data_IF_442574936976
#
_entry.id   IF_442574936976
#
_cell.length_a   1.000
_cell.length_b   1.000
_cell.length_c   1.000
_cell.angle_alpha   90.00
_cell.angle_beta   90.00
_cell.angle_gamma   90.00
#
_symmetry.space_group_name_H-M   'P 1'
#
loop_
_entity.id
_entity.type
_entity.pdbx_description
1 polymer ?
#
# COMPACT_ATOMS: atom_id res chain seq x y z
N UNK A 1 -22.46 22.75 8.89
CA UNK A 1 -20.68 22.27 8.72
C UNK A 1 -20.47 21.76 9.98
N UNK A 2 -20.25 20.11 10.16
CA UNK A 2 -19.95 20.08 11.48
C UNK A 2 -18.56 19.95 11.48
N UNK A 3 -18.24 21.01 12.80
CA UNK A 3 -16.48 21.19 13.36
C UNK A 3 -16.07 19.72 13.53
N UNK A 4 -16.23 18.97 12.80
CA UNK A 4 -15.05 17.95 13.19
C UNK A 4 -13.59 17.93 12.91
N UNK A 5 -13.22 17.92 14.43
CA UNK A 5 -11.76 18.44 14.23
C UNK A 5 -10.74 17.73 13.53
N UNK A 6 -10.00 18.30 12.61
CA UNK A 6 -8.58 16.98 11.77
C UNK A 6 -8.47 16.69 12.83
N UNK A 7 -8.03 14.62 12.19
CA UNK A 7 -7.35 14.60 13.12
C UNK A 7 -5.75 14.80 13.22
N UNK A 8 -4.95 14.64 14.45
CA UNK A 8 -4.01 15.52 14.55
C UNK A 8 -2.68 14.41 14.89
N UNK A 9 -2.96 13.57 14.91
CA UNK A 9 -2.02 12.23 15.50
C UNK A 9 -1.92 10.97 14.49
N UNK A 10 -1.55 10.47 14.15
CA UNK A 10 -1.12 8.87 13.62
C UNK A 10 -1.15 7.77 14.89
N UNK A 11 -1.62 6.94 14.70
CA UNK A 11 -1.04 5.68 15.83
C UNK A 11 -0.20 4.83 15.59
N UNK A 12 0.66 4.82 16.63
CA UNK A 12 1.89 4.16 16.48
C UNK A 12 1.84 3.05 16.12
N UNK A 13 2.99 2.43 14.65
CA UNK A 13 2.42 1.01 14.01
C UNK A 13 3.03 0.04 15.49
N UNK A 14 2.64 -1.06 15.27
CA UNK A 14 3.59 -2.29 16.25
C UNK A 14 4.91 -2.15 15.64
N UNK A 15 5.77 -2.33 17.16
CA UNK A 15 7.22 -2.57 16.71
C UNK A 15 7.46 -3.37 16.44
N UNK A 16 7.96 -4.25 14.41
CA UNK A 16 8.06 -5.18 14.24
C UNK A 16 9.35 -6.18 14.92
N UNK A 17 8.73 -7.40 14.40
CA UNK A 17 9.75 -8.84 14.77
C UNK A 17 11.15 -8.75 14.12
N UNK A 18 12.01 -8.00 14.64
CA UNK A 18 13.67 -7.94 13.87
C UNK A 18 14.24 -9.55 13.73
N UNK A 19 15.01 -10.08 12.49
CA UNK A 19 15.56 -10.64 12.68
C UNK A 19 16.92 -10.30 11.69
N UNK A 20 18.47 -11.15 12.43
CA UNK A 20 19.52 -10.56 12.28
C UNK A 20 19.71 -10.86 10.51
N UNK A 21 19.18 -11.91 9.85
CA UNK A 21 19.24 -12.23 8.42
C UNK A 21 18.32 -13.20 8.27
N UNK A 22 17.80 -13.91 6.59
CA UNK A 22 16.75 -14.29 6.56
C UNK A 22 16.46 -15.57 7.18
N UNK A 23 15.50 -15.96 7.99
CA UNK A 23 15.47 -17.31 8.27
C UNK A 23 15.61 -18.32 7.26
N UNK A 24 14.35 -18.01 5.93
CA UNK A 24 14.21 -18.78 5.04
C UNK A 24 14.74 -17.55 3.76
N UNK A 25 14.74 -18.36 2.74
CA UNK A 25 14.98 -17.65 1.16
C UNK A 25 13.47 -17.53 0.37
N UNK A 26 13.38 -16.26 0.80
CA UNK A 26 12.06 -15.83 -0.50
C UNK A 26 10.22 -15.98 0.35
N UNK A 27 10.04 -14.50 -0.28
CA UNK A 27 8.69 -14.22 -0.47
C UNK A 27 7.99 -15.00 -1.02
N UNK A 28 8.06 -16.58 -0.87
CA UNK A 28 6.97 -17.76 -2.39
C UNK A 28 5.37 -17.42 -1.97
N UNK A 29 4.97 -16.96 -0.85
CA UNK A 29 3.49 -16.79 -1.01
C UNK A 29 2.78 -16.12 -1.74
N UNK A 30 2.89 -14.62 -1.47
CA UNK A 30 2.84 -13.29 -1.83
C UNK A 30 2.87 -13.29 -3.15
N UNK A 31 3.95 -13.48 -3.95
CA UNK A 31 4.15 -13.52 -5.12
C UNK A 31 3.51 -15.07 -6.09
N UNK A 32 3.21 -16.03 -5.25
CA UNK A 32 2.23 -17.05 -5.68
C UNK A 32 1.17 -16.95 -6.04
N UNK A 33 0.67 -16.48 -4.84
CA UNK A 33 -1.16 -15.78 -4.64
C UNK A 33 -1.53 -15.16 -5.66
N UNK A 34 -0.64 -14.12 -5.74
CA UNK A 34 -0.79 -13.11 -6.64
C UNK A 34 -0.65 -13.35 -8.48
N UNK A 35 -0.01 -14.28 -8.55
CA UNK A 35 0.58 -14.43 -9.87
C UNK A 35 1.97 -13.47 -10.23
N UNK A 36 2.65 -13.12 -9.42
CA UNK A 36 3.53 -11.45 -9.59
C UNK A 36 4.60 -11.81 -10.50
N UNK A 37 4.99 -13.18 -10.26
CA UNK A 37 6.32 -13.54 -11.28
C UNK A 37 5.94 -13.94 -12.68
N UNK A 38 4.84 -14.38 -12.83
CA UNK A 38 3.70 -14.50 -13.94
C UNK A 38 3.81 -13.29 -14.88
N UNK A 39 3.10 -12.49 -14.21
CA UNK A 39 3.31 -11.38 -14.35
C UNK A 39 4.07 -10.33 -14.85
N UNK A 40 4.88 -10.22 -14.07
CA UNK A 40 6.63 -9.81 -14.64
C UNK A 40 6.88 -10.47 -15.89
N UNK A 41 7.15 -12.04 -16.24
CA UNK A 41 7.46 -12.75 -16.89
C UNK A 41 6.31 -12.21 -18.50
N UNK A 42 5.53 -12.26 -18.05
CA UNK A 42 4.25 -12.47 -19.48
C UNK A 42 4.17 -10.98 -20.11
N UNK A 43 4.29 -10.27 -19.15
CA UNK A 43 4.71 -8.28 -19.37
C UNK A 43 5.83 -7.99 -19.33
N UNK A 44 6.75 -8.45 -18.96
CA UNK A 44 7.88 -8.51 -19.31
C UNK A 44 8.78 -6.67 -18.43
N UNK A 45 7.73 -6.85 -17.51
CA UNK A 45 7.92 -5.22 -16.36
C UNK A 45 8.81 -6.09 -14.91
N UNK A 46 9.15 -5.17 -14.44
CA UNK A 46 9.87 -4.90 -12.87
C UNK A 46 9.40 -3.98 -11.85
N UNK A 47 8.78 -2.53 -12.67
CA UNK A 47 8.75 -1.74 -12.08
C UNK A 47 9.96 -0.53 -12.71
N UNK A 48 10.59 -1.11 -13.43
CA UNK A 48 11.63 0.14 -14.29
C UNK A 48 11.21 1.30 -14.87
N UNK A 49 11.89 2.25 -14.66
CA UNK A 49 11.64 3.96 -14.72
C UNK A 49 10.66 4.33 -13.60
N UNK A 50 10.05 4.05 -12.79
CA UNK A 50 8.93 3.99 -11.96
C UNK A 50 9.81 4.54 -10.86
N UNK A 51 9.53 5.10 -9.49
CA UNK A 51 10.15 5.76 -7.99
C UNK A 51 8.34 5.57 -7.62
N UNK A 52 9.01 4.87 -6.08
CA UNK A 52 7.66 4.81 -5.43
C UNK A 52 8.01 6.06 -4.14
N UNK A 53 7.36 6.97 -3.58
CA UNK A 53 7.76 7.32 -2.27
C UNK A 53 7.09 6.80 -0.96
N UNK A 54 7.70 6.43 -0.58
CA UNK A 54 7.44 5.57 0.75
C UNK A 54 7.49 6.46 2.03
N UNK A 55 6.15 6.99 2.41
CA UNK A 55 5.94 8.00 3.65
C UNK A 55 5.70 7.07 5.26
N UNK A 56 6.89 7.14 5.52
CA UNK A 56 6.67 5.77 6.53
C UNK A 56 7.70 6.10 7.94
N UNK A 57 8.07 5.29 8.68
CA UNK A 57 9.16 5.09 9.70
C UNK A 57 10.80 6.06 9.26
N UNK A 58 11.18 5.56 7.69
CA UNK A 58 12.53 5.79 7.34
C UNK A 58 12.72 4.50 6.27
N UNK A 59 13.74 4.57 5.81
CA UNK A 59 14.56 3.47 5.38
C UNK A 59 15.51 2.55 6.17
N UNK A 60 16.02 1.84 6.25
CA UNK A 60 17.57 1.31 6.17
C UNK A 60 18.14 1.08 4.56
N UNK A 61 18.62 2.19 4.26
CA UNK A 61 19.30 3.22 3.10
C UNK A 61 20.42 1.44 3.15
N UNK A 62 21.09 1.06 3.80
CA UNK A 62 22.51 0.10 4.19
C UNK A 62 21.95 -1.74 3.96
N UNK A 63 20.85 -1.63 3.38
CA UNK A 63 20.41 -3.32 3.71
C UNK A 63 20.40 -3.32 2.03
N UNK A 64 20.97 -4.41 1.65
CA UNK A 64 21.42 -4.72 0.40
C UNK A 64 20.43 -5.29 -0.84
N UNK A 65 18.99 -5.51 -0.05
CA UNK A 65 17.77 -5.19 -0.93
C UNK A 65 17.76 -3.87 -1.79
N UNK A 66 18.03 -2.80 -0.84
CA UNK A 66 17.72 -1.53 -1.73
C UNK A 66 19.24 -0.42 -2.47
N UNK A 67 20.42 -1.71 -2.35
CA UNK A 67 21.36 -1.04 -3.30
C UNK A 67 21.26 -0.54 -4.57
N UNK A 68 21.50 0.37 -4.89
CA UNK A 68 21.05 1.59 -5.75
C UNK A 68 20.14 1.89 -6.09
N UNK A 69 18.87 2.02 -5.31
CA UNK A 69 17.62 2.21 -5.65
C UNK A 69 17.30 3.30 -4.75
N UNK A 70 17.81 3.82 -4.08
CA UNK A 70 17.41 5.08 -3.16
C UNK A 70 17.87 6.51 -4.27
N UNK A 71 16.71 7.11 -4.36
CA UNK A 71 17.59 8.18 -5.46
C UNK A 71 17.10 9.79 -4.54
N UNK A 72 16.25 9.43 -3.50
CA UNK A 72 16.49 10.88 -2.94
C UNK A 72 15.62 10.47 -1.03
N UNK A 73 15.76 10.86 -0.33
CA UNK A 73 15.25 10.76 0.83
C UNK A 73 15.06 12.28 1.66
N UNK A 74 14.17 12.13 2.30
CA UNK A 74 13.31 13.49 3.23
C UNK A 74 12.98 13.03 4.96
N UNK A 75 13.01 13.82 5.77
CA UNK A 75 12.73 13.18 7.08
C UNK A 75 11.79 14.58 7.83
N UNK A 76 10.75 14.68 8.07
CA UNK A 76 9.82 15.52 8.53
C UNK A 76 9.70 15.12 10.21
N UNK A 77 10.70 14.22 10.81
CA UNK A 77 9.85 14.30 12.74
C UNK A 77 11.68 14.49 13.04
N UNK A 78 11.72 14.81 14.32
CA UNK A 78 12.66 15.57 15.07
C UNK A 78 14.11 14.14 15.50
N UNK A 79 13.36 12.84 15.10
CA UNK A 79 14.27 11.84 15.25
C UNK A 79 15.96 12.84 13.70
N UNK A 80 16.61 11.28 14.41
CA UNK A 80 17.83 11.93 13.30
C UNK A 80 18.66 13.06 13.17
N UNK A 81 18.23 13.67 14.44
CA UNK A 81 18.73 14.90 14.81
C UNK A 81 18.36 15.85 13.83
N UNK A 82 17.08 15.46 13.75
CA UNK A 82 16.13 16.64 12.79
C UNK A 82 16.78 16.85 11.72
N UNK A 83 17.65 15.84 11.00
CA UNK A 83 17.92 16.45 9.64
C UNK A 83 16.66 16.23 8.54
N UNK A 84 16.79 16.63 7.67
CA UNK A 84 15.82 16.85 6.55
C UNK A 84 16.50 16.13 5.85
N UNK A 85 17.74 15.49 5.30
CA UNK A 85 18.12 14.62 4.59
C UNK A 85 18.39 13.09 5.20
N UNK A 86 17.70 12.95 6.32
CA UNK A 86 18.77 11.51 7.13
C UNK A 86 16.60 10.76 7.07
N UNK A 87 16.65 9.80 6.50
CA UNK A 87 15.89 9.11 7.00
C UNK A 87 15.68 7.77 6.63
N UNK A 88 17.18 7.65 7.81
CA UNK A 88 17.16 6.74 8.48
C UNK A 88 16.09 5.81 9.21
N UNK A 89 15.72 4.20 9.32
CA UNK A 89 14.66 3.97 9.99
C UNK A 89 15.28 3.22 11.21
N UNK A 90 14.54 3.67 12.60
CA UNK A 90 14.69 3.41 13.90
C UNK A 90 14.01 2.30 14.44
N UNK A 91 12.73 2.12 13.73
CA UNK A 91 11.40 1.79 14.28
C UNK A 91 11.84 -0.15 12.95
N UNK A 92 11.68 -0.15 11.90
CA UNK A 92 11.80 -1.33 11.04
C UNK A 92 10.42 -1.17 10.14
N UNK A 93 9.27 -0.82 10.26
CA UNK A 93 8.34 -0.87 9.79
C UNK A 93 8.54 -0.32 8.03
N UNK A 94 8.86 0.88 8.15
CA UNK A 94 8.58 1.60 6.72
C UNK A 94 10.09 0.43 5.97
N UNK A 95 11.14 0.17 6.57
CA UNK A 95 12.25 -1.27 6.04
C UNK A 95 11.40 -1.96 5.27
N UNK A 96 10.40 -2.62 6.27
CA UNK A 96 9.69 -3.72 5.71
C UNK A 96 8.72 -3.53 4.27
N UNK A 97 8.00 -2.16 4.51
CA UNK A 97 7.40 -1.55 3.48
C UNK A 97 7.95 -1.61 2.37
N UNK A 98 8.63 -0.50 2.11
CA UNK A 98 9.95 -0.49 1.32
C UNK A 98 10.74 -1.97 1.10
N UNK A 99 10.56 -2.61 1.75
CA UNK A 99 10.87 -4.48 0.95
C UNK A 99 10.03 -5.19 0.08
N UNK A 100 8.74 -5.05 0.60
CA UNK A 100 7.63 -5.45 -0.16
C UNK A 100 7.97 -5.38 -1.70
N UNK A 101 7.87 -3.80 -1.71
CA UNK A 101 7.45 -3.04 -3.23
C UNK A 101 9.02 -2.93 -3.95
N UNK A 102 9.67 -2.85 -3.44
CA UNK A 102 11.25 -2.59 -4.13
C UNK A 102 12.56 -4.13 -4.09
N UNK A 103 12.15 -4.73 -3.20
CA UNK A 103 13.42 -5.47 -3.05
C UNK A 103 14.21 -6.42 -3.64
N UNK A 104 15.83 -6.09 -4.02
CA UNK A 104 16.27 -6.84 -4.79
C UNK A 104 17.65 -7.48 -4.79
N UNK A 105 17.20 -8.35 -3.79
CA UNK A 105 18.66 -8.57 -3.31
C UNK A 105 18.20 -10.25 -2.64
N UNK A 106 18.31 -10.49 -0.73
CA UNK A 106 18.45 -11.33 -0.31
C UNK A 106 16.46 -11.41 -0.35
N UNK A 107 15.70 -10.81 -0.37
CA UNK A 107 14.40 -10.34 -0.87
C UNK A 107 14.27 -10.03 -2.17
N UNK A 108 13.12 -10.26 -2.06
CA UNK A 108 12.32 -9.71 -3.79
C UNK A 108 11.39 -9.06 -3.72
N UNK A 109 10.83 -8.29 -3.84
CA UNK A 109 9.54 -7.39 -3.60
C UNK A 109 8.71 -7.41 -4.75
N UNK A 110 7.87 -6.62 -5.19
CA UNK A 110 6.83 -7.17 -6.08
C UNK A 110 7.55 -6.21 -7.28
N UNK A 111 8.23 -5.45 -7.21
CA UNK A 111 8.63 -4.33 -7.95
C UNK A 111 10.38 -4.34 -8.18
N UNK A 112 11.04 -4.95 -7.97
CA UNK A 112 11.78 -5.05 -7.82
C UNK A 112 13.09 -4.09 -8.77
N UNK A 113 12.30 -3.44 -9.99
CA UNK A 113 12.84 -2.85 -11.00
C UNK A 113 12.99 -1.55 -10.76
N UNK A 114 12.00 -1.23 -9.66
CA UNK A 114 11.30 0.07 -9.32
C UNK A 114 12.49 1.14 -8.30
N UNK A 115 12.79 2.28 -8.64
CA UNK A 115 13.49 3.36 -6.97
C UNK A 115 12.52 3.26 -5.99
N UNK A 116 12.71 3.98 -5.43
CA UNK A 116 12.54 4.24 -3.89
C UNK A 116 12.81 5.34 -3.47
N UNK A 117 12.03 6.45 -2.93
CA UNK A 117 12.46 7.62 -2.01
C UNK A 117 11.95 7.07 -0.75
N UNK A 118 12.82 7.11 0.63
CA UNK A 118 11.99 6.82 1.89
C UNK A 118 11.47 8.26 2.48
N UNK A 119 10.77 8.83 2.61
CA UNK A 119 10.16 9.87 3.58
C UNK A 119 9.85 9.83 5.02
N UNK A 120 10.68 10.15 5.30
CA UNK A 120 10.53 9.49 7.30
C UNK A 120 9.59 10.66 7.79
N UNK A 121 8.06 10.03 8.15
CA UNK A 121 7.14 11.04 8.81
C UNK A 121 6.25 10.40 9.99
N UNK A 122 7.22 8.93 10.23
CA UNK A 122 7.16 8.12 11.68
C UNK A 122 7.80 8.30 12.88
N UNK A 123 8.19 8.70 13.65
CA UNK A 123 9.26 8.14 14.69
C UNK A 123 9.38 7.07 14.90
N UNK A 124 10.34 6.87 15.52
CA UNK A 124 11.07 5.58 15.98
C UNK A 124 10.16 4.66 16.73
N UNK A 125 9.25 5.67 17.60
CA UNK A 125 8.26 5.19 18.30
C UNK A 125 6.88 4.07 17.48
N UNK A 126 7.23 4.70 16.06
CA UNK A 126 6.03 4.25 15.15
C UNK A 126 5.01 5.42 14.65
N UNK A 127 4.91 6.37 15.55
CA UNK A 127 3.80 7.15 15.68
C UNK A 127 4.18 8.49 15.21
N UNK A 128 2.80 9.61 14.43
CA UNK A 128 3.67 10.52 13.75
C UNK A 128 2.55 11.87 13.81
N UNK A 129 2.66 13.17 12.89
CA UNK A 129 1.58 13.79 12.93
C UNK A 129 0.90 13.96 11.30
N UNK A 130 -0.11 14.46 11.59
CA UNK A 130 -0.64 15.07 10.04
C UNK A 130 -0.07 16.35 9.40
N UNK A 131 0.62 17.12 10.14
CA UNK A 131 1.24 18.06 10.07
C UNK A 131 2.20 17.45 9.09
N UNK A 132 3.22 16.54 9.84
CA UNK A 132 4.38 15.86 9.11
C UNK A 132 3.59 15.57 7.41
N UNK A 133 2.87 14.36 7.57
CA UNK A 133 2.10 14.34 6.35
C UNK A 133 2.21 15.32 5.12
N UNK A 134 1.17 16.28 5.50
CA UNK A 134 1.04 17.44 4.80
C UNK A 134 2.20 17.90 4.04
N UNK A 135 3.42 18.24 5.28
CA UNK A 135 4.62 18.71 4.64
C UNK A 135 5.23 17.84 3.48
N UNK A 136 5.08 16.47 4.05
CA UNK A 136 5.84 15.28 3.12
C UNK A 136 4.97 15.32 1.72
N UNK A 137 4.19 15.18 1.67
CA UNK A 137 2.88 15.09 0.90
C UNK A 137 3.43 16.56 -0.71
N UNK A 138 3.51 17.38 0.09
CA UNK A 138 3.63 18.55 -0.81
C UNK A 138 5.78 18.82 -0.88
N UNK A 139 6.18 17.75 -0.13
CA UNK A 139 8.05 17.76 -0.95
C UNK A 139 7.60 16.87 -1.95
N UNK A 140 6.82 15.85 -1.68
CA UNK A 140 6.05 14.89 -3.28
C UNK A 140 5.87 15.51 -4.43
N UNK A 141 5.10 16.29 -4.14
CA UNK A 141 4.37 17.02 -5.46
C UNK A 141 5.54 18.12 -5.63
N UNK A 142 6.13 18.39 -5.16
CA UNK A 142 7.20 19.90 -5.42
C UNK A 142 8.47 19.01 -6.49
N UNK A 143 8.93 17.66 -5.75
CA UNK A 143 10.44 17.49 -5.55
C UNK A 143 10.39 16.22 -6.62
N UNK A 144 8.98 15.32 -6.00
CA UNK A 144 8.66 14.09 -7.11
C UNK A 144 8.87 13.46 -8.47
N UNK A 145 8.23 14.00 -9.34
CA UNK A 145 8.76 14.93 -10.91
C UNK A 145 10.29 14.57 -11.11
N UNK A 146 11.01 15.32 -10.29
CA UNK A 146 12.91 15.55 -10.28
C UNK A 146 13.06 13.85 -10.49
N UNK A 147 12.03 13.21 -9.42
CA UNK A 147 12.63 11.67 -9.28
C UNK A 147 11.86 10.55 -9.64
N UNK A 148 11.36 10.82 -10.78
CA UNK A 148 10.13 9.79 -11.80
C UNK A 148 9.46 9.62 -10.17
N UNK A 149 8.87 9.82 -9.18
CA UNK A 149 7.88 9.80 -8.23
C UNK A 149 6.77 9.20 -9.02
N UNK A 150 5.89 8.55 -9.30
CA UNK A 150 4.43 7.60 -9.74
C UNK A 150 3.70 7.43 -8.59
N UNK A 151 3.94 6.62 -7.55
CA UNK A 151 3.19 6.28 -6.30
C UNK A 151 3.90 6.91 -5.40
N UNK A 152 3.02 7.09 -4.37
CA UNK A 152 2.78 7.26 -2.89
C UNK A 152 2.39 5.80 -2.05
N UNK A 153 3.28 5.10 -1.23
CA UNK A 153 2.61 4.38 -0.14
C UNK A 153 2.26 5.27 1.47
N UNK A 154 1.33 4.56 1.70
CA UNK A 154 1.44 5.17 3.16
C UNK A 154 0.87 4.53 3.99
N UNK A 155 1.51 3.19 4.36
CA UNK A 155 0.79 2.53 5.26
C UNK A 155 1.14 2.95 6.80
N UNK A 156 -0.13 3.87 6.98
CA UNK A 156 -0.28 4.76 8.39
C UNK A 156 -1.78 5.07 8.18
N UNK A 157 -2.13 5.98 9.10
CA UNK A 157 -3.96 6.17 9.61
C UNK A 157 -4.11 6.38 11.02
N UNK A 158 -4.38 7.22 11.40
CA UNK A 158 -5.33 7.63 12.42
C UNK A 158 -6.12 6.28 13.07
N UNK A 159 -6.34 6.96 14.30
CA UNK A 159 -7.41 5.81 15.32
C UNK A 159 -8.93 5.01 14.56
N UNK A 160 -9.42 6.32 13.82
CA UNK A 160 -10.57 6.62 13.28
C UNK A 160 -11.30 5.20 12.26
N UNK A 161 -12.86 5.71 12.36
CA UNK A 161 -13.51 4.37 11.63
C UNK A 161 -14.46 5.45 11.00
N UNK A 162 -14.33 5.86 9.75
CA UNK A 162 -15.18 6.99 8.75
C UNK A 162 -16.14 6.10 7.86
N UNK A 163 -17.16 6.15 7.41
CA UNK A 163 -18.25 5.71 6.42
C UNK A 163 -18.61 6.58 5.40
N UNK A 164 -17.69 8.19 5.31
CA UNK A 164 -17.84 9.09 4.44
C UNK A 164 -16.31 10.24 4.76
N UNK A 165 -15.90 10.76 3.47
CA UNK A 165 -15.01 12.07 3.84
C UNK A 165 -15.47 12.89 3.70
N UNK A 166 -16.78 13.57 3.64
CA UNK A 166 -17.48 14.70 3.77
C UNK A 166 -17.28 16.08 4.61
N UNK A 167 -16.69 15.49 6.19
CA UNK A 167 -16.20 16.48 6.98
C UNK A 167 -14.57 16.75 6.41
N UNK A 168 -14.02 16.12 5.44
CA UNK A 168 -12.49 16.52 4.85
C UNK A 168 -12.80 17.25 3.89
N UNK A 169 -13.75 17.60 3.21
CA UNK A 169 -13.79 18.35 1.86
C UNK A 169 -12.56 19.53 1.51
N UNK A 170 -12.67 20.34 2.72
CA UNK A 170 -11.46 21.42 2.60
C UNK A 170 -10.38 21.17 3.42
N UNK A 171 -9.75 19.62 3.80
CA UNK A 171 -8.76 19.27 4.05
C UNK A 171 -7.46 19.43 3.32
N UNK A 172 -6.19 19.83 3.68
CA UNK A 172 -5.10 20.18 3.07
C UNK A 172 -4.47 18.61 2.90
N UNK A 173 -4.45 17.84 3.44
CA UNK A 173 -3.91 16.27 2.70
C UNK A 173 -4.41 15.61 2.03
N UNK A 174 -5.91 15.73 1.75
CA UNK A 174 -6.81 15.84 0.46
C UNK A 174 -6.28 16.55 -0.82
N UNK A 175 -6.09 17.81 -0.36
CA UNK A 175 -6.07 18.80 -1.75
C UNK A 175 -4.49 18.20 -2.25
N UNK A 176 -3.73 18.25 -1.32
CA UNK A 176 -2.32 17.44 -1.63
C UNK A 176 -2.48 16.21 -2.42
N UNK A 177 -3.59 15.36 -1.91
CA UNK A 177 -3.83 13.70 -3.22
C UNK A 177 -4.99 14.35 -4.77
N UNK A 178 -5.46 15.60 -4.27
CA UNK A 178 -6.12 15.86 -5.11
C UNK A 178 -5.31 16.23 -6.88
N UNK A 179 -4.38 16.61 -6.01
CA UNK A 179 -3.09 17.08 -6.92
C UNK A 179 -1.86 16.37 -7.67
N UNK A 180 -1.61 15.57 -6.68
CA UNK A 180 -0.96 14.22 -6.58
C UNK A 180 -1.41 13.20 -7.90
N UNK A 181 -3.00 13.21 -7.56
CA UNK A 181 -3.31 12.43 -8.46
C UNK A 181 -3.66 13.09 -9.72
N UNK A 182 -3.51 14.71 -10.16
CA UNK A 182 -3.76 14.94 -11.38
C UNK A 182 -2.70 15.33 -12.20
N UNK A 183 -1.56 15.00 -11.28
CA UNK A 183 -0.19 14.74 -12.17
C UNK A 183 0.09 13.22 -11.75
N UNK A 184 -1.02 12.07 -11.74
CA UNK A 184 -0.54 10.75 -12.14
C UNK A 184 0.00 10.12 -11.31
N UNK A 185 0.08 10.38 -10.27
CA UNK A 185 0.84 9.90 -8.58
C UNK A 185 0.01 9.11 -8.01
N UNK A 186 -0.09 7.75 -8.22
CA UNK A 186 -1.06 6.80 -7.38
C UNK A 186 -0.46 6.94 -5.65
N UNK A 187 -1.65 7.60 -5.35
CA UNK A 187 -1.90 7.65 -3.71
C UNK A 187 -2.16 6.57 -2.93
N UNK A 188 -1.42 5.40 -2.40
CA UNK A 188 -2.12 4.15 -2.22
C UNK A 188 -2.04 4.09 -0.43
N UNK A 189 -3.00 4.07 0.57
CA UNK A 189 -3.33 4.15 1.56
C UNK A 189 -3.70 2.69 2.50
N UNK A 190 -3.41 2.33 3.44
CA UNK A 190 -3.89 1.46 4.01
C UNK A 190 -5.21 1.48 5.33
N UNK A 191 -6.02 0.95 5.02
CA UNK A 191 -7.83 0.96 5.10
C UNK A 191 -7.88 0.85 6.85
N UNK A 192 -6.51 1.14 7.72
CA UNK A 192 -6.77 0.52 8.92
C UNK A 192 -7.26 -0.79 9.42
N UNK A 193 -6.15 -1.07 11.12
CA UNK A 193 -6.26 -2.43 11.60
C UNK A 193 -7.39 -2.73 12.77
N UNK A 194 -8.26 -1.71 12.70
CA UNK A 194 -9.04 -1.36 13.92
C UNK A 194 -10.44 -2.23 13.87
N UNK A 195 -10.59 -2.96 13.05
CA UNK A 195 -11.93 -3.44 12.50
C UNK A 195 -12.44 -4.61 13.91
N UNK A 196 -11.92 -5.33 15.04
CA UNK A 196 -12.39 -5.64 15.79
C UNK A 196 -12.61 -4.70 17.06
N UNK A 197 -11.60 -3.59 17.51
CA UNK A 197 -11.65 -2.72 18.38
C UNK A 197 -13.08 -1.86 17.98
N UNK A 198 -13.34 -1.43 16.93
CA UNK A 198 -14.64 -0.55 16.19
C UNK A 198 -15.81 -1.32 16.46
N UNK A 199 -15.89 -2.99 17.44
CA UNK A 199 -17.01 -4.06 17.44
C UNK A 199 -17.09 -4.49 16.05
N UNK A 200 -16.14 -4.38 14.81
CA UNK A 200 -16.85 -4.98 13.58
C UNK A 200 -17.73 -4.03 12.64
N UNK A 201 -17.71 -2.95 13.36
CA UNK A 201 -18.74 -1.67 12.40
C UNK A 201 -17.63 -1.27 11.13
N UNK A 202 -18.32 -1.27 9.97
CA UNK A 202 -17.75 -1.30 8.75
C UNK A 202 -17.11 0.32 8.87
N UNK A 203 -16.46 0.65 8.21
CA UNK A 203 -15.56 2.25 7.84
C UNK A 203 -14.01 1.90 7.49
N UNK A 204 -13.21 2.85 7.59
CA UNK A 204 -11.92 2.97 7.09
C UNK A 204 -10.77 4.10 8.19
N UNK A 205 -10.04 3.88 8.48
CA UNK A 205 -9.10 5.09 8.61
C UNK A 205 -9.10 6.48 7.61
N UNK A 206 -8.80 7.70 8.65
CA UNK A 206 -8.16 8.64 7.95
C UNK A 206 -6.49 8.29 7.95
N UNK A 207 -5.94 8.73 6.30
CA UNK A 207 -6.86 9.53 5.35
C UNK A 207 -7.10 8.26 4.33
N UNK A 208 -7.14 6.87 4.52
CA UNK A 208 -7.61 6.03 3.56
C UNK A 208 -9.46 6.40 2.97
N UNK A 209 -9.69 6.78 4.17
CA UNK A 209 -11.58 6.98 3.75
C UNK A 209 -11.82 7.89 2.37
N UNK A 210 -10.62 9.04 2.06
CA UNK A 210 -10.40 9.99 1.10
C UNK A 210 -10.85 9.15 -0.16
N UNK A 211 -11.29 9.53 -1.11
CA UNK A 211 -12.40 8.93 -2.26
C UNK A 211 -11.22 9.10 -3.71
N UNK A 212 -10.21 9.98 -3.44
CA UNK A 212 -9.01 10.42 -3.98
C UNK A 212 -7.87 9.53 -4.15
N UNK A 213 -7.77 8.66 -3.27
CA UNK A 213 -6.75 7.69 -3.02
C UNK A 213 -7.15 6.42 -3.31
N UNK A 214 -6.31 5.57 -3.19
CA UNK A 214 -6.49 3.66 -3.31
C UNK A 214 -5.79 3.02 -1.75
N UNK A 215 -7.87 3.16 -1.36
CA UNK A 215 -7.66 2.18 0.02
C UNK A 215 -7.50 0.42 -0.08
N UNK A 216 -6.61 0.30 0.52
CA UNK A 216 -6.43 -1.41 0.44
C UNK A 216 -6.89 -1.73 2.41
N UNK A 217 -6.91 -3.18 1.91
CA UNK A 217 -7.61 -3.87 3.10
C UNK A 217 -6.49 -4.78 3.30
N UNK A 218 -6.97 -6.17 4.31
CA UNK A 218 -5.55 -7.08 3.90
C UNK A 218 -6.13 -8.30 4.28
N UNK A 219 -6.34 -9.24 3.19
CA UNK A 219 -6.30 -10.86 3.56
C UNK A 219 -4.85 -11.29 3.81
N UNK A 220 -4.58 -13.26 4.11
CA UNK A 220 -4.19 -14.22 4.49
C UNK A 220 -3.87 -14.47 2.77
N UNK A 221 -2.42 -15.03 2.59
CA UNK A 221 -2.12 -15.15 1.15
C UNK A 221 -1.78 -17.09 1.68
N UNK A 222 -1.78 -17.71 2.56
CA UNK A 222 -1.55 -19.08 2.75
C UNK A 222 -1.91 -19.54 3.99
N UNK A 223 -2.29 -21.07 4.08
CA UNK A 223 -2.74 -21.22 5.43
C UNK A 223 -1.41 -21.72 6.37
N UNK A 224 -2.03 -21.22 7.29
CA UNK A 224 -0.79 -21.10 8.53
C UNK A 224 -1.47 -21.33 9.73
N UNK A 225 -2.75 -21.80 10.16
CA UNK A 225 -3.60 -21.78 11.03
C UNK A 225 -4.06 -20.50 11.54
N UNK A 226 -3.86 -20.67 13.21
CA UNK A 226 -4.68 -19.33 13.68
C UNK A 226 -3.89 -18.33 14.16
N UNK A 227 -4.14 -17.23 14.49
CA UNK A 227 -3.33 -16.30 14.66
C UNK A 227 -4.32 -14.98 16.07
N UNK A 228 -3.00 -14.83 16.97
CA UNK A 228 -3.69 -13.74 17.96
C UNK A 228 -2.89 -12.44 17.77
N UNK A 229 -3.60 -11.25 17.90
CA UNK A 229 -3.15 -9.92 17.25
C UNK A 229 -3.41 -8.96 19.21
N UNK A 230 -2.14 -8.35 18.94
CA UNK A 230 -1.97 -7.37 20.11
C UNK A 230 -3.51 -6.68 20.03
N UNK A 231 -4.37 -6.54 19.34
CA UNK A 231 -5.61 -5.99 19.41
C UNK A 231 -6.67 -6.57 20.27
N UNK A 232 -6.56 -7.59 20.21
CA UNK A 232 -7.80 -8.83 20.53
C UNK A 232 -8.23 -9.42 19.57
N UNK A 233 -7.97 -9.42 18.23
CA UNK A 233 -8.58 -9.78 16.81
C UNK A 233 -8.23 -10.87 16.89
N UNK A 234 -8.56 -12.44 16.75
CA UNK A 234 -8.33 -13.44 16.95
C UNK A 234 -9.01 -13.94 15.46
N UNK A 235 -7.56 -15.16 15.07
CA UNK A 235 -7.97 -15.41 13.50
C UNK A 235 -7.92 -17.08 14.37
N UNK A 236 -9.07 -17.96 14.11
CA UNK A 236 -8.71 -19.74 14.97
C UNK A 236 -8.25 -20.60 13.52
N UNK A 237 -8.47 -19.65 12.19
CA UNK A 237 -7.59 -20.18 10.96
C UNK A 237 -7.14 -19.00 10.20
N UNK A 238 -6.31 -19.74 8.80
CA UNK A 238 -6.37 -18.31 8.19
C UNK A 238 -6.26 -19.61 6.46
N UNK A 239 -6.20 -18.79 5.78
CA UNK A 239 -6.41 -19.23 4.81
C UNK A 239 -6.42 -17.99 3.50
N UNK A 240 -5.43 -18.73 2.24
CA UNK A 240 -5.50 -17.36 1.08
C UNK A 240 -7.08 -17.31 0.74
N UNK A 241 -6.88 -15.33 0.66
CA UNK A 241 -8.20 -15.08 0.32
C UNK A 241 -9.03 -14.30 1.59
N UNK A 242 -8.97 -15.52 2.62
CA UNK A 242 -9.87 -14.91 3.72
C UNK A 242 -9.39 -13.15 4.55
N UNK A 243 -10.19 -12.24 4.74
CA UNK A 243 -10.40 -10.89 5.20
C UNK A 243 -9.96 -11.51 6.58
N UNK A 244 -8.70 -10.73 6.74
CA UNK A 244 -7.73 -10.63 8.16
C UNK A 244 -9.02 -9.98 9.09
N UNK A 245 -9.00 -10.52 10.91
CA UNK A 245 -10.08 -10.13 11.58
C UNK A 245 -9.43 -8.74 12.12
N UNK A 246 -8.46 -8.28 11.90
CA UNK A 246 -8.44 -6.69 11.81
C UNK A 246 -8.86 -6.02 10.94
N UNK A 247 -8.73 -6.04 9.69
CA UNK A 247 -8.81 -4.73 8.67
C UNK A 247 -10.05 -4.34 8.39
N UNK A 248 -9.89 -3.20 8.77
CA UNK A 248 -10.85 -1.99 8.26
C UNK A 248 -11.23 -2.27 6.74
N UNK A 249 -13.01 -2.41 6.91
CA UNK A 249 -13.77 -2.52 5.17
C UNK A 249 -14.54 -1.73 5.17
N UNK A 250 -15.26 -1.21 4.28
CA UNK A 250 -16.00 -0.49 3.69
C UNK A 250 -17.13 -1.04 2.93
N UNK A 251 -18.41 -1.54 2.76
CA UNK A 251 -18.87 -1.84 1.69
C UNK A 251 -19.64 -1.10 0.83
N UNK A 252 -20.04 -0.89 -0.93
CA UNK A 252 -20.51 0.15 -1.41
C UNK A 252 -21.39 0.66 -1.31
N UNK A 253 -22.59 -0.64 -0.52
CA UNK A 253 -23.63 -0.56 0.31
C UNK A 253 -23.86 0.71 0.98
N UNK A 254 -22.90 0.67 1.81
CA UNK A 254 -22.82 2.01 3.03
C UNK A 254 -22.60 3.03 2.20
N UNK A 255 -21.53 3.31 1.59
CA UNK A 255 -21.30 4.42 0.89
C UNK A 255 -20.08 3.95 -0.17
N UNK A 256 -20.72 4.37 -1.99
CA UNK A 256 -20.22 3.82 -2.89
C UNK A 256 -18.83 4.58 -3.73
N UNK A 257 -18.71 5.55 -2.71
CA UNK A 257 -18.20 7.20 -3.11
C UNK A 257 -16.65 6.46 -2.45
N UNK A 258 -16.44 6.26 -1.05
CA UNK A 258 -15.66 5.94 0.17
C UNK A 258 -15.23 4.36 0.38
N UNK A 259 -15.88 3.67 -0.47
CA UNK A 259 -15.60 2.08 -0.36
C UNK A 259 -14.12 1.73 0.09
N UNK A 260 -13.87 0.57 0.77
CA UNK A 260 -12.09 -0.26 0.53
C UNK A 260 -12.15 -0.82 -1.05
N UNK A 261 -11.07 -0.02 -1.64
CA UNK A 261 -11.20 -0.21 -3.34
C UNK A 261 -10.89 -1.71 -3.35
N UNK A 262 -9.65 -2.33 -2.68
CA UNK A 262 -9.06 -3.30 -2.96
C UNK A 262 -8.25 -4.03 -1.70
N UNK A 263 -8.40 -5.68 -1.59
CA UNK A 263 -7.80 -6.57 -0.51
C UNK A 263 -6.31 -6.78 -1.36
N UNK A 264 -5.14 -7.02 -0.17
CA UNK A 264 -4.33 -7.51 -0.50
C UNK A 264 -3.27 -8.67 0.42
N UNK A 265 -2.62 -9.48 -0.02
CA UNK A 265 -2.11 -10.16 1.27
C UNK A 265 -0.98 -8.81 2.15
N UNK A 266 -1.61 -9.52 3.87
CA UNK A 266 -0.93 -8.41 4.70
C UNK A 266 -0.70 -9.14 5.77
N UNK A 267 -0.59 -10.16 5.58
CA UNK A 267 -0.68 -10.86 7.16
C UNK A 267 -0.27 -12.89 6.74
N UNK A 268 0.69 -13.37 7.19
CA UNK A 268 1.86 -12.56 7.51
C UNK A 268 2.63 -12.02 6.41
N UNK A 269 3.36 -10.75 6.61
CA UNK A 269 4.50 -10.66 5.30
C UNK A 269 5.46 -10.57 5.67
N UNK A 270 6.68 -11.40 5.38
CA UNK A 270 8.06 -11.23 5.72
C UNK A 270 9.04 -10.56 4.50
N UNK A 271 9.95 -9.17 4.97
CA UNK A 271 10.41 -8.62 4.75
C UNK A 271 11.82 -7.89 4.97
N UNK A 272 12.56 -7.28 3.99
CA UNK A 272 13.45 -6.53 4.52
C UNK A 272 13.34 -6.13 5.99
N UNK A 273 14.92 -6.23 6.74
CA UNK A 273 14.40 -5.35 7.98
C UNK A 273 15.70 -4.75 8.58
N UNK A 274 15.66 -4.01 9.67
CA UNK A 274 16.98 -2.72 10.02
C UNK A 274 17.83 -3.49 10.66
N UNK A 275 18.07 -4.54 11.27
CA UNK A 275 19.22 -5.76 12.17
C UNK A 275 20.30 -5.93 11.08
N UNK A 276 20.70 -4.62 10.26
CA UNK A 276 22.03 -4.82 9.86
C UNK A 276 21.34 -4.96 7.75
N UNK A 277 22.83 -5.37 7.24
CA UNK A 277 22.48 -5.07 5.89
C UNK A 277 21.68 -6.16 5.30
N UNK A 278 21.49 -7.38 6.44
CA UNK A 278 20.57 -8.45 5.42
C UNK A 278 19.54 -8.77 6.65
N UNK A 279 19.22 -7.83 7.03
CA UNK A 279 18.12 -8.16 8.28
C UNK A 279 16.81 -8.29 7.71
N UNK A 280 15.85 -9.31 8.52
CA UNK A 280 14.56 -9.77 7.92
C UNK A 280 13.95 -8.85 9.12
N UNK A 281 12.27 -9.12 8.44
CA UNK A 281 10.98 -8.67 9.52
C UNK A 281 9.91 -9.28 8.38
N UNK A 282 9.25 -9.88 10.13
CA UNK A 282 7.39 -10.33 9.95
C UNK A 282 6.70 -9.17 10.40
N UNK A 283 5.94 -9.19 9.45
CA UNK A 283 4.33 -7.97 9.83
C UNK A 283 3.40 -8.37 9.51
N UNK A 284 2.37 -7.78 10.03
CA UNK A 284 0.49 -8.42 9.79
C UNK A 284 -0.09 -6.95 9.62
N UNK A 285 -1.14 -6.47 8.70
CA UNK A 285 -1.33 -5.13 8.35
C UNK A 285 -1.86 -5.01 7.27
N UNK A 286 -2.75 -4.15 6.99
CA UNK A 286 -2.95 -3.23 6.25
C UNK A 286 -2.07 -2.75 5.73
N UNK A 287 -0.95 -2.40 6.49
CA UNK A 287 0.09 -1.86 6.45
C UNK A 287 1.03 -2.52 5.19
N UNK A 288 0.77 -3.69 5.08
CA UNK A 288 1.51 -4.79 4.69
C UNK A 288 0.96 -4.51 2.86
N UNK A 289 -0.28 -4.92 3.25
CA UNK A 289 -1.35 -5.00 2.11
C UNK A 289 -1.32 -3.78 1.02
N UNK A 290 -1.05 -2.53 1.37
CA UNK A 290 -0.77 -1.22 0.85
C UNK A 290 0.72 -1.61 -0.10
N UNK A 291 1.88 -1.76 0.34
CA UNK A 291 2.73 -1.64 -0.42
C UNK A 291 2.95 -3.23 -1.35
N UNK A 292 2.15 -4.00 -1.21
CA UNK A 292 2.03 -4.80 -2.57
C UNK A 292 1.00 -4.42 -3.47
N UNK A 293 -0.39 -3.74 -3.30
CA UNK A 293 -0.81 -2.82 -4.07
C UNK A 293 0.17 -1.91 -4.72
N UNK A 294 1.03 -0.88 -4.13
CA UNK A 294 2.08 -0.38 -4.88
C UNK A 294 2.76 -1.26 -5.72
N UNK A 295 3.48 -2.17 -5.56
CA UNK A 295 4.11 -2.83 -6.56
C UNK A 295 3.68 -3.27 -7.72
N UNK A 296 2.41 -3.74 -7.56
CA UNK A 296 1.52 -4.11 -8.59
C UNK A 296 0.97 -2.44 -9.73
N UNK A 297 0.88 -1.61 -9.03
CA UNK A 297 0.55 -0.56 -9.61
C UNK A 297 1.47 0.17 -10.77
N UNK A 298 3.46 -0.41 -9.67
CA UNK A 298 4.75 0.27 -10.71
C UNK A 298 4.95 -0.53 -11.59
N UNK A 299 4.26 -1.80 -12.26
CA UNK A 299 4.45 -2.63 -12.72
C UNK A 299 3.35 -2.24 -13.80
N UNK A 300 2.09 -2.16 -13.62
CA UNK A 300 1.07 -1.28 -14.37
C UNK A 300 1.32 -0.10 -15.11
N UNK A 301 2.60 0.61 -14.41
CA UNK A 301 2.39 2.13 -14.83
C UNK A 301 3.51 1.79 -15.63
N UNK A 302 4.73 0.97 -15.23
CA UNK A 302 5.69 0.61 -16.47
C UNK A 302 5.23 0.32 -17.68
N UNK A 303 4.04 -0.88 -17.76
CA UNK A 303 3.97 -1.62 -18.81
C UNK A 303 2.92 -0.41 -20.02
N UNK A 304 2.30 0.17 -19.28
CA UNK A 304 1.29 1.38 -19.39
C UNK A 304 2.61 2.37 -20.52
N UNK A 305 3.15 2.62 -19.75
CA UNK A 305 4.17 4.01 -20.31
C UNK A 305 5.08 3.73 -21.64
N UNK A 306 5.58 2.10 -21.29
CA UNK A 306 6.51 1.79 -22.45
C UNK A 306 5.11 1.10 -23.45
N UNK A 307 4.38 1.30 -23.61
CA UNK A 307 3.18 1.10 -25.18
C UNK A 307 2.60 2.69 -25.61
N UNK A 308 2.38 3.68 -24.46
CA UNK A 308 1.58 5.02 -24.84
C UNK A 308 2.83 5.69 -24.86
N UNK A 309 3.74 5.85 -24.03
CA UNK A 309 4.90 7.19 -23.54
C UNK A 309 4.47 8.02 -22.56
N UNK A 310 3.05 7.25 -21.62
CA UNK A 310 2.13 8.58 -20.55
C UNK A 310 2.15 7.17 -19.26
N UNK A 311 2.57 7.72 -18.33
CA UNK A 311 1.86 7.44 -17.08
C UNK A 311 0.02 7.39 -17.49
N UNK A 312 -0.51 6.26 -17.01
CA UNK A 312 -1.98 6.10 -16.61
C UNK A 312 -2.72 6.95 -16.21
N UNK A 313 -4.07 7.35 -16.00
CA UNK A 313 -4.84 7.80 -15.34
C UNK A 313 -4.75 6.80 -14.03
N UNK A 314 -4.73 7.81 -12.97
CA UNK A 314 -5.07 7.26 -11.39
C UNK A 314 -6.35 6.28 -11.37
N UNK A 315 -7.84 6.73 -12.00
CA UNK A 315 -8.69 6.13 -11.97
C UNK A 315 -8.90 4.93 -13.02
N UNK A 316 -7.56 5.23 -13.96
CA UNK A 316 -8.01 3.90 -14.77
C UNK A 316 -6.95 2.65 -14.33
N UNK A 317 -6.20 2.91 -13.34
CA UNK A 317 -5.27 1.57 -12.72
C UNK A 317 -6.06 1.33 -11.63
N UNK A 318 -6.92 1.94 -10.96
CA UNK A 318 -7.85 1.32 -9.85
C UNK A 318 -9.15 0.84 -10.43
N UNK A 319 -9.62 1.69 -11.82
CA UNK A 319 -10.31 0.48 -12.80
C UNK A 319 -9.74 -0.95 -13.46
N UNK A 320 -8.61 -0.92 -13.44
CA UNK A 320 -7.69 -2.49 -14.23
C UNK A 320 -7.66 -3.13 -12.96
N UNK A 321 -7.47 -2.54 -11.91
CA UNK A 321 -6.78 -3.32 -10.47
C UNK A 321 -8.43 -4.34 -9.69
N UNK A 322 -9.58 -3.49 -10.02
CA UNK A 322 -10.54 -3.73 -9.86
C UNK A 322 -11.10 -4.95 -10.99
N UNK A 323 -11.01 -4.32 -12.05
CA UNK A 323 -11.09 -5.38 -13.60
C UNK A 323 -10.78 -6.65 -13.11
N UNK A 324 -9.80 -6.72 -12.76
CA UNK A 324 -8.66 -7.89 -12.41
C UNK A 324 -8.42 -8.55 -11.55
N UNK A 325 -9.29 -7.63 -10.42
CA UNK A 325 -9.27 -8.64 -8.82
C UNK A 325 -10.16 -9.84 -9.52
N UNK A 326 -9.98 -10.58 -8.06
CA UNK A 326 -10.64 -11.70 -7.21
C UNK A 326 -11.82 -11.18 -6.54
N UNK A 327 -12.90 -11.39 -6.65
CA UNK A 327 -14.22 -11.40 -5.72
C UNK A 327 -13.96 -12.11 -4.50
N UNK A 328 -14.02 -11.80 -3.65
CA UNK A 328 -14.07 -12.65 -2.05
C UNK A 328 -14.81 -11.85 -1.16
N UNK A 329 -15.31 -13.26 -0.15
CA UNK A 329 -17.01 -12.63 0.76
C UNK A 329 -16.14 -12.71 1.92
N UNK A 330 -17.14 -11.78 2.61
CA UNK A 330 -16.52 -11.59 4.47
C UNK A 330 -17.36 -12.28 5.06
N UNK A 331 -17.52 -13.80 5.55
CA UNK A 331 -17.94 -14.33 5.86
C UNK A 331 -18.33 -15.75 5.48
N UNK A 332 -17.97 -16.08 4.36
CA UNK A 332 -17.96 -17.14 3.51
C UNK A 332 -17.17 -18.74 4.07
N UNK A 333 -15.74 -18.24 4.57
CA UNK A 333 -14.98 -19.13 4.97
C UNK A 333 -13.69 -18.27 6.57
N UNK A 334 -14.38 -16.94 6.55
CA UNK A 334 -13.53 -17.10 7.74
C UNK A 334 -13.70 -17.58 9.00
N UNK A 335 -13.13 -17.74 10.19
CA UNK A 335 -13.13 -18.55 11.09
C UNK A 335 -12.19 -17.58 12.46
N UNK A 336 -13.06 -16.62 12.82
CA UNK A 336 -12.31 -15.61 13.58
C UNK A 336 -13.32 -14.96 15.02
N UNK A 337 -12.81 -14.19 16.00
CA UNK A 337 -13.89 -13.52 16.39
C UNK A 337 -14.61 -12.17 15.96
N UNK A 338 -14.66 -11.79 15.13
CA UNK A 338 -15.08 -10.39 14.68
C UNK A 338 -16.43 -11.14 13.59
N UNK A 339 -17.41 -9.86 13.63
CA UNK A 339 -18.89 -10.35 12.89
C UNK A 339 -18.56 -9.65 11.21
N UNK A 340 -18.89 -10.54 10.98
CA UNK A 340 -18.50 -10.30 9.45
C UNK A 340 -19.68 -9.59 8.56
N UNK A 341 -19.65 -8.89 7.34
CA UNK A 341 -20.41 -8.50 6.24
C UNK A 341 -21.41 -9.24 6.03
N UNK A 342 -21.06 -10.31 5.30
CA UNK A 342 -21.55 -11.39 4.58
C UNK A 342 -21.57 -10.59 3.03
N UNK A 343 -20.70 -10.14 2.64
CA UNK A 343 -20.46 -8.70 1.50
C UNK A 343 -19.33 -8.95 1.10
N UNK A 344 -19.61 -9.20 -0.77
CA UNK A 344 -18.08 -9.36 -1.38
C UNK A 344 -17.55 -8.03 -1.24
N UNK A 345 -16.23 -8.34 -1.28
CA UNK A 345 -14.82 -7.38 -1.81
C UNK A 345 -13.80 -8.06 -2.86
N UNK A 346 -13.21 -6.79 -3.47
CA UNK A 346 -12.54 -7.42 -4.28
C UNK A 346 -10.67 -7.71 -3.79
N UNK A 347 -10.34 -8.48 -4.23
CA UNK A 347 -8.94 -8.91 -3.75
C UNK A 347 -7.95 -8.48 -5.61
N UNK A 348 -6.83 -8.73 -4.98
CA UNK A 348 -5.87 -7.91 -5.98
C UNK A 348 -5.65 -9.43 -6.83
N UNK A 349 -5.31 -9.14 -8.13
CA UNK A 349 -4.54 -10.23 -9.17
C UNK A 349 -3.92 -10.05 -9.75
N UNK A 350 -2.37 -9.70 -9.80
CA UNK A 350 -1.31 -8.99 -10.58
C UNK A 350 -1.31 -9.35 -11.75
N UNK A 351 -1.30 -10.55 -12.50
CA UNK A 351 -1.76 -10.80 -13.76
C UNK A 351 -2.68 -10.62 -14.38
N UNK A 352 -4.05 -10.42 -13.36
CA UNK A 352 -5.02 -10.22 -14.32
C UNK A 352 -5.32 -8.74 -14.18
N UNK A 353 -4.89 -7.85 -13.31
CA UNK A 353 -4.87 -6.29 -13.81
C UNK A 353 -3.53 -6.00 -14.70
N UNK A 354 -2.90 -6.92 -15.01
CA UNK A 354 -2.14 -6.36 -16.09
C UNK A 354 -2.56 -6.47 -17.46
N UNK A 355 -3.28 -7.35 -17.63
CA UNK A 355 -4.45 -8.17 -18.47
C UNK A 355 -5.16 -7.31 -18.69
N UNK A 356 -6.32 -6.40 -17.86
CA UNK A 356 -6.87 -5.67 -17.93
C UNK A 356 -6.26 -4.12 -18.24
N UNK A 357 -5.18 -3.97 -17.98
CA UNK A 357 -4.31 -2.77 -18.75
C UNK A 357 -4.31 -2.74 -20.06
N UNK A 358 -3.53 -4.09 -20.49
CA UNK A 358 -3.24 -4.42 -21.92
C UNK A 358 -4.57 -4.24 -22.77
N UNK A 359 -5.72 -4.95 -22.17
CA UNK A 359 -6.81 -4.71 -23.11
C UNK A 359 -7.44 -3.44 -23.28
N UNK A 360 -7.50 -2.44 -22.37
CA UNK A 360 -7.24 -1.40 -22.31
C UNK A 360 -6.90 -0.57 -23.24
N UNK A 361 -5.56 -0.48 -22.87
CA UNK A 361 -4.83 -0.07 -24.07
C UNK A 361 -5.31 -0.65 -25.21
N UNK A 362 -5.55 -1.78 -25.81
CA UNK A 362 -5.39 -2.30 -27.24
C UNK A 362 -6.79 -1.85 -27.57
N UNK A 363 -8.16 -1.63 -26.55
CA UNK A 363 -9.13 -0.87 -27.26
C UNK A 363 -8.71 0.48 -27.55
N UNK A 364 -8.06 1.43 -26.91
CA UNK A 364 -7.90 2.36 -27.02
C UNK A 364 -7.45 2.73 -28.82
N UNK A 365 -6.14 2.01 -29.18
CA UNK A 365 -5.68 2.55 -30.22
C UNK A 365 -6.47 1.96 -31.23
N UNK A 366 -7.52 0.65 -30.58
CA UNK A 366 -8.69 0.36 -31.98
C UNK A 366 -9.38 1.32 -32.59
N UNK A 367 -9.90 1.89 -31.27
CA UNK A 367 -10.99 2.87 -31.55
C UNK A 367 -10.53 4.36 -32.41
N UNK A 368 -9.02 4.47 -31.75
CA UNK A 368 -8.02 5.81 -32.62
C UNK A 368 -7.46 5.00 -33.96
N UNK A 369 -7.48 4.10 -34.54
CA UNK A 369 -7.14 3.96 -35.82
C UNK A 369 -8.64 3.69 -36.66
N UNK A 370 -9.48 4.01 -35.94
CA UNK A 370 -10.72 4.09 -36.85
C UNK A 370 -10.76 5.10 -37.99
N UNK A 371 -10.97 4.98 -39.23
CA UNK A 371 -11.21 6.30 -39.82
C UNK A 371 -12.12 7.20 -39.38
N UNK A 372 -12.23 8.75 -39.51
CA UNK A 372 -13.40 9.78 -39.27
C UNK A 372 -14.16 9.06 -40.36
N UNK A 373 -15.59 8.52 -40.40
CA UNK A 373 -16.12 8.40 -41.30
C UNK A 373 -16.97 9.47 -41.38
#
# INVERSE_FOLDING_TARGET
>A
MSNAQMPSEIDPVERPRQFDRPLFPHLPEVDSFLWVSQARAAFNVSGAGQTVAVLDTGLNTGHVDFAGRVVAQANFTPDNGGNPNDAGDGNGHGTNVGGIIVANGDHKGIAPGANIVPIKVLGNTGGGSFAWIRDALTWVRDNGPAHGVSAVCMSLGDSGNYISDTDYAADAVRGLIVELRAQRVAVVIAAGNGFFQHNSAQGMSYPAILRECISVGAVYDAAEGGFAYGSGATAHSSRPGQITPFSQRLHKSINRLTQTDIFAPGAPVTSSGINGPNGESVQHGTSQATPVTVGVILLMQEFHRRLTGELPEVGDLLAWLIRGGVPIIDGDDEDDNVQHTNLSFVRLDALSALDATRRAIQKRLLLEAQPIG
#
